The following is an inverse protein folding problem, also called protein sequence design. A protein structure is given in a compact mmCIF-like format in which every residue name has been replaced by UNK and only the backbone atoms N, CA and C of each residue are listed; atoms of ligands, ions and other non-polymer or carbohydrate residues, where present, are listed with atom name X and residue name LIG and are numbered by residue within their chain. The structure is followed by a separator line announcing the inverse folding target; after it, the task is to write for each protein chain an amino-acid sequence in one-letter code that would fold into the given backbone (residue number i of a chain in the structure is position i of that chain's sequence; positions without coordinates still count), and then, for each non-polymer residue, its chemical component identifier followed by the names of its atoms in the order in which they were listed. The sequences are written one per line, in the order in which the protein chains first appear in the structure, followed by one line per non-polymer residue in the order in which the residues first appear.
data_IF_456724499055
#
_entry.id   IF_456724499055
#
_cell.length_a   1.000
_cell.length_b   1.000
_cell.length_c   1.000
_cell.angle_alpha   90.00
_cell.angle_beta   90.00
_cell.angle_gamma   90.00
#
_symmetry.space_group_name_H-M   'P 1'
#
loop_
_entity.id
_entity.type
_entity.pdbx_description
1 polymer ?
#
# COMPACT_ATOMS: atom_id res chain seq x y z
N UNK A 1 9.47 11.77 7.01
CA UNK A 1 10.39 10.88 5.98
C UNK A 1 11.00 9.99 6.86
N UNK A 2 10.46 8.93 7.17
CA UNK A 2 11.52 7.58 7.94
C UNK A 2 11.24 6.51 7.48
N UNK A 3 11.78 6.53 6.18
CA UNK A 3 11.48 4.99 5.18
C UNK A 3 13.09 3.98 5.77
N UNK A 4 14.35 4.50 5.79
CA UNK A 4 15.44 4.15 6.30
C UNK A 4 14.97 3.17 7.62
N UNK A 5 14.05 3.42 8.54
CA UNK A 5 14.19 2.80 9.58
C UNK A 5 13.01 1.29 9.47
N UNK A 6 12.11 1.75 8.43
CA UNK A 6 11.20 0.78 7.98
C UNK A 6 11.63 -0.66 6.99
N UNK A 7 11.84 -0.06 6.16
CA UNK A 7 12.90 -0.77 5.23
C UNK A 7 13.90 -2.04 5.83
N UNK A 8 14.66 -1.49 6.95
CA UNK A 8 15.58 -2.16 7.35
C UNK A 8 15.13 -3.28 8.33
N UNK A 9 13.84 -3.16 9.10
CA UNK A 9 13.11 -3.83 9.85
C UNK A 9 12.64 -5.41 8.74
N UNK A 10 12.47 -4.78 7.96
CA UNK A 10 12.05 -5.72 6.65
C UNK A 10 10.30 -6.16 5.99
N UNK A 11 10.26 -4.32 6.57
CA UNK A 11 8.52 -4.07 6.20
C UNK A 11 8.74 -3.59 4.69
N UNK A 12 8.24 -3.57 4.13
CA UNK A 12 8.03 -3.46 2.35
C UNK A 12 7.48 -2.02 2.30
N UNK A 13 8.49 -1.29 1.34
CA UNK A 13 8.42 0.43 0.91
C UNK A 13 8.07 0.26 -0.33
N UNK A 14 6.63 1.16 -0.52
CA UNK A 14 6.07 1.34 -1.79
C UNK A 14 5.56 2.88 -1.84
N UNK A 15 5.52 3.43 -3.53
CA UNK A 15 5.21 4.57 -3.96
C UNK A 15 3.83 4.97 -4.01
N UNK A 16 3.79 6.54 -3.39
CA UNK A 16 2.44 6.59 -2.92
C UNK A 16 2.56 8.17 -3.93
N UNK A 17 2.81 8.31 -4.65
CA UNK A 17 3.13 9.78 -5.54
C UNK A 17 4.23 10.93 -4.93
N UNK A 18 4.48 12.52 -5.36
CA UNK A 18 5.28 12.77 -4.51
C UNK A 18 4.39 14.56 -4.38
N UNK A 19 3.28 14.33 -5.10
CA UNK A 19 2.52 15.53 -4.77
C UNK A 19 1.49 15.14 -3.97
N UNK A 20 0.86 14.55 -3.97
CA UNK A 20 -0.46 14.13 -3.26
C UNK A 20 -1.55 14.69 -4.25
N UNK A 21 -1.60 15.25 -5.45
CA UNK A 21 -2.19 16.11 -6.09
C UNK A 21 -4.21 15.81 -5.32
N UNK A 22 -4.94 17.12 -5.02
CA UNK A 22 -6.03 16.73 -4.11
C UNK A 22 -7.19 16.94 -5.35
N UNK A 23 -6.59 17.59 -7.00
CA UNK A 23 -7.24 17.17 -8.05
C UNK A 23 -7.60 15.48 -8.36
N UNK A 24 -8.58 14.62 -7.61
CA UNK A 24 -8.99 13.49 -8.22
C UNK A 24 -9.13 13.24 -9.81
N UNK A 25 -9.61 14.49 -10.03
CA UNK A 25 -9.36 14.10 -12.04
C UNK A 25 -8.24 14.51 -12.55
N UNK A 26 -7.01 14.88 -11.94
CA UNK A 26 -5.85 14.85 -12.47
C UNK A 26 -5.30 13.31 -12.77
N UNK A 27 -5.69 12.60 -11.78
CA UNK A 27 -5.27 11.27 -11.38
C UNK A 27 -5.71 10.71 -12.38
N UNK A 28 -7.28 10.84 -12.74
CA UNK A 28 -7.84 9.95 -14.24
C UNK A 28 -7.69 10.10 -15.35
N UNK A 29 -7.09 11.45 -15.50
CA UNK A 29 -6.67 11.73 -16.73
C UNK A 29 -5.25 12.06 -17.14
N UNK A 30 -4.37 11.82 -16.03
CA UNK A 30 -2.90 12.09 -16.17
C UNK A 30 -2.29 11.23 -17.17
N UNK A 31 -1.22 11.69 -17.81
CA UNK A 31 -0.42 11.35 -19.41
C UNK A 31 0.46 10.17 -18.12
N UNK A 32 1.37 9.27 -19.24
CA UNK A 32 2.10 8.42 -19.24
C UNK A 32 3.15 9.09 -18.05
N UNK A 33 4.14 10.21 -18.71
CA UNK A 33 4.88 10.89 -18.13
C UNK A 33 4.38 11.72 -17.25
N UNK A 34 3.13 12.18 -16.39
CA UNK A 34 2.13 12.58 -15.31
C UNK A 34 3.10 11.56 -14.30
N UNK A 35 2.36 10.13 -14.04
CA UNK A 35 2.13 9.01 -13.87
C UNK A 35 4.08 8.83 -13.02
N UNK A 36 4.48 9.23 -14.34
CA UNK A 36 6.23 8.30 -14.38
C UNK A 36 6.88 9.28 -13.04
N UNK A 37 6.65 10.47 -13.37
CA UNK A 37 7.50 12.06 -12.76
C UNK A 37 6.71 11.61 -11.31
N UNK A 38 5.03 11.12 -10.93
CA UNK A 38 4.67 10.93 -9.93
C UNK A 38 5.27 10.19 -9.13
N UNK A 39 5.59 8.73 -9.54
CA UNK A 39 5.59 7.13 -9.04
C UNK A 39 6.91 7.08 -9.27
N UNK A 40 7.76 6.84 -10.51
CA UNK A 40 9.28 6.57 -10.29
C UNK A 40 9.98 7.75 -9.88
N UNK A 41 9.77 8.89 -9.80
CA UNK A 41 9.99 9.86 -8.89
C UNK A 41 9.82 9.85 -7.93
N UNK A 42 9.06 9.36 -6.87
CA UNK A 42 8.54 8.68 -5.62
C UNK A 42 9.44 7.80 -5.55
N UNK A 43 10.01 7.13 -6.50
CA UNK A 43 10.90 5.85 -5.90
C UNK A 43 12.17 6.46 -5.86
N UNK A 44 12.26 7.24 -6.67
CA UNK A 44 13.79 7.60 -6.94
C UNK A 44 14.15 8.31 -5.58
N UNK A 45 13.37 9.10 -5.04
CA UNK A 45 13.12 9.89 -3.62
C UNK A 45 13.69 9.24 -2.66
N UNK A 46 12.54 7.89 -2.83
CA UNK A 46 12.89 6.95 -1.65
C UNK A 46 14.22 6.44 -1.80
N UNK A 47 14.84 5.92 -3.09
CA UNK A 47 16.21 5.12 -3.11
C UNK A 47 17.05 5.84 -2.68
N UNK A 48 17.15 7.21 -2.85
CA UNK A 48 18.38 7.84 -2.90
C UNK A 48 18.19 8.76 -1.06
N UNK A 49 17.30 9.02 -0.32
CA UNK A 49 17.17 9.66 0.78
C UNK A 49 16.86 8.64 1.97
N UNK A 50 16.27 7.16 1.12
CA UNK A 50 16.64 6.17 2.70
C UNK A 50 17.54 5.38 2.64
N UNK A 51 18.20 5.38 1.33
CA UNK A 51 19.34 4.33 0.82
C UNK A 51 19.42 2.94 0.91
N UNK A 52 18.06 2.83 0.11
CA UNK A 52 17.93 1.67 -0.25
C UNK A 52 18.07 1.18 -1.44
N UNK A 53 19.35 0.38 -1.77
CA UNK A 53 19.85 -0.34 -3.00
C UNK A 53 19.14 -1.55 -3.89
N UNK A 54 18.69 -2.43 -3.14
CA UNK A 54 18.06 -3.86 -3.37
C UNK A 54 16.60 -3.92 -4.17
N UNK A 55 16.74 -2.52 -5.26
CA UNK A 55 15.35 -2.38 -6.43
C UNK A 55 14.22 -3.10 -5.21
N UNK A 56 13.68 -2.84 -3.83
CA UNK A 56 13.35 -3.34 -3.41
C UNK A 56 11.57 -2.78 -3.68
N UNK A 57 11.29 -1.28 -4.01
CA UNK A 57 10.77 -0.29 -4.12
C UNK A 57 9.85 -0.53 -5.03
N UNK A 58 8.71 -1.41 -5.32
CA UNK A 58 8.49 -1.99 -6.66
C UNK A 58 6.69 -1.62 -6.64
N UNK A 59 6.20 -1.63 -5.56
CA UNK A 59 4.88 -1.34 -5.30
C UNK A 59 4.39 -0.09 -5.67
N UNK A 60 3.17 0.38 -6.15
CA UNK A 60 2.17 1.27 -6.21
C UNK A 60 0.79 1.52 -6.14
N UNK A 61 0.50 2.30 -5.21
CA UNK A 61 -1.19 2.68 -4.67
C UNK A 61 -1.20 4.24 -5.43
N UNK A 62 -2.10 4.56 -5.87
CA UNK A 62 -2.60 6.27 -6.18
C UNK A 62 -3.40 6.48 -5.06
N UNK A 63 -3.22 7.92 -4.41
CA UNK A 63 -4.31 8.56 -3.81
C UNK A 63 -5.44 8.72 -4.23
N UNK A 64 -6.44 8.80 -3.31
CA UNK A 64 -7.50 8.34 -3.02
C UNK A 64 -7.97 7.58 -4.14
N UNK A 65 -7.35 6.39 -4.22
CA UNK A 65 -7.84 5.09 -4.72
C UNK A 65 -7.95 5.29 -6.53
N UNK A 66 -7.62 6.95 -7.58
CA UNK A 66 -8.01 7.10 -8.51
C UNK A 66 -7.03 6.43 -9.60
N UNK A 67 -7.68 5.50 -10.12
CA UNK A 67 -7.27 4.41 -11.22
C UNK A 67 -7.01 5.47 -12.64
N UNK A 68 -5.51 5.51 -12.71
CA UNK A 68 -5.25 6.19 -14.39
C UNK A 68 -5.41 5.37 -15.10
N UNK A 69 -6.12 4.73 -16.02
CA UNK A 69 -7.00 3.78 -16.99
C UNK A 69 -5.08 2.72 -17.30
N UNK A 70 -5.18 3.23 -18.64
CA UNK A 70 -3.95 1.92 -19.38
C UNK A 70 -2.68 3.32 -19.10
N UNK A 71 -2.90 4.52 -19.27
CA UNK A 71 -1.54 5.07 -18.72
C UNK A 71 -0.49 4.67 -17.86
N UNK A 72 -1.27 4.38 -16.80
CA UNK A 72 -1.38 4.36 -15.42
C UNK A 72 -0.05 2.73 -15.57
N UNK A 73 -0.62 2.09 -15.99
CA UNK A 73 -0.13 0.30 -15.89
C UNK A 73 0.95 0.90 -17.42
N UNK A 74 0.68 1.42 -18.72
CA UNK A 74 1.84 1.39 -19.34
C UNK A 74 2.86 1.80 -18.69
N UNK A 75 3.05 3.05 -17.91
CA UNK A 75 4.05 3.63 -17.35
C UNK A 75 4.17 2.77 -16.46
N UNK A 76 3.82 1.91 -15.24
CA UNK A 76 4.08 0.84 -14.32
C UNK A 76 5.32 -0.43 -15.17
N UNK A 77 4.62 -0.81 -16.58
CA UNK A 77 5.56 -1.55 -17.66
C UNK A 77 6.45 -0.70 -17.47
N UNK A 78 6.99 0.54 -18.27
CA UNK A 78 7.89 0.42 -19.05
C UNK A 78 8.80 1.23 -17.79
N UNK A 79 8.16 1.54 -16.23
CA UNK A 79 9.18 1.76 -15.14
C UNK A 79 9.87 -0.17 -14.57
N UNK A 80 9.17 -0.97 -14.60
CA UNK A 80 9.68 -1.90 -14.11
C UNK A 80 9.34 -1.98 -12.47
N UNK A 81 7.99 -1.51 -12.51
CA UNK A 81 7.25 -1.76 -11.10
C UNK A 81 6.58 -3.17 -11.30
N UNK A 82 6.32 -3.63 -10.19
CA UNK A 82 5.74 -5.49 -10.03
C UNK A 82 4.57 -5.35 -9.76
N UNK A 83 3.75 -4.39 -9.13
CA UNK A 83 2.19 -4.57 -8.63
C UNK A 83 1.64 -3.35 -8.38
N UNK A 84 0.55 -2.96 -9.13
CA UNK A 84 -0.41 -1.87 -8.13
C UNK A 84 -1.40 -2.85 -7.48
N UNK A 85 -1.63 -1.59 -6.27
CA UNK A 85 -2.73 -1.94 -5.36
C UNK A 85 -3.77 -0.81 -5.01
N UNK A 86 -4.05 0.09 -6.30
CA UNK A 86 -4.79 0.82 -6.42
C UNK A 86 -6.57 0.65 -6.91
N UNK A 87 -6.85 -0.76 -7.07
CA UNK A 87 -8.24 -1.06 -8.32
C UNK A 87 -9.12 -1.92 -6.97
N UNK A 88 -9.67 -1.55 -6.73
CA UNK A 88 -10.90 -1.70 -5.62
C UNK A 88 -11.83 -2.91 -6.29
N UNK A 89 -12.07 -3.73 -5.98
CA UNK A 89 -13.33 -4.81 -5.86
C UNK A 89 -14.76 -4.50 -5.29
N UNK A 90 -15.53 -4.79 -5.62
CA UNK A 90 -16.41 -4.65 -4.97
C UNK A 90 -17.31 -5.99 -4.13
N UNK A 91 -17.48 -5.49 -3.09
CA UNK A 91 -17.42 -6.48 -1.67
C UNK A 91 -18.56 -7.84 -2.35
N UNK A 92 -17.29 -9.19 -2.42
CA UNK A 92 -18.02 -10.13 -2.86
C UNK A 92 -17.68 -11.35 -2.29
N UNK A 93 -18.41 -12.43 -2.67
CA UNK A 93 -18.45 -13.77 -1.54
C UNK A 93 -18.03 -14.61 -2.61
N UNK A 94 -16.75 -15.53 -2.67
CA UNK A 94 -15.64 -15.27 -2.22
C UNK A 94 -15.08 -13.55 -2.10
N UNK A 95 -14.16 -13.74 -1.84
CA UNK A 95 -13.36 -12.24 -1.98
C UNK A 95 -12.56 -12.63 -3.32
N UNK A 96 -12.01 -11.84 -3.62
CA UNK A 96 -10.61 -11.76 -4.90
C UNK A 96 -9.64 -12.16 -4.56
N UNK A 97 -8.47 -13.12 -5.42
CA UNK A 97 -7.07 -13.31 -5.16
C UNK A 97 -6.70 -12.13 -6.47
N UNK A 98 -5.31 -11.66 -5.79
CA UNK A 98 -4.59 -10.94 -6.68
C UNK A 98 -4.23 -11.40 -8.13
N UNK A 99 -4.38 -10.72 -9.32
CA UNK A 99 -4.41 -11.47 -10.75
C UNK A 99 -3.50 -10.72 -11.61
N UNK A 100 -2.93 -10.86 -12.30
CA UNK A 100 -2.10 -10.45 -13.73
C UNK A 100 -2.63 -9.03 -14.41
N UNK A 101 -2.25 -8.31 -14.94
CA UNK A 101 -3.48 -7.57 -16.12
C UNK A 101 -2.59 -7.77 -17.48
N UNK A 102 -2.40 -8.90 -17.62
CA UNK A 102 -1.97 -9.52 -18.93
C UNK A 102 -3.54 -9.87 -19.55
N UNK A 103 -4.74 -10.19 -18.78
CA UNK A 103 -5.91 -10.26 -18.93
C UNK A 103 -6.90 -9.12 -18.49
N UNK A 104 -8.38 -9.34 -18.85
CA UNK A 104 -9.42 -8.92 -18.56
C UNK A 104 -9.50 -8.68 -17.16
N UNK A 105 -9.88 -8.03 -16.48
CA UNK A 105 -9.92 -7.66 -14.69
C UNK A 105 -11.16 -8.83 -15.10
N UNK A 106 -11.19 -9.73 -13.64
CA UNK A 106 -12.77 -10.20 -13.17
C UNK A 106 -13.10 -9.51 -12.57
N UNK A 107 -13.40 -8.55 -12.70
CA UNK A 107 -14.45 -7.88 -11.83
C UNK A 107 -15.14 -6.48 -12.38
N UNK A 108 -16.38 -6.06 -12.17
CA UNK A 108 -15.97 -4.48 -12.66
C UNK A 108 -14.95 -3.52 -12.24
N UNK A 109 -14.55 -2.17 -12.73
CA UNK A 109 -14.56 -1.32 -12.26
C UNK A 109 -15.19 -0.76 -11.14
N UNK A 110 -14.82 -0.49 -10.61
CA UNK A 110 -15.50 0.03 -9.06
C UNK A 110 -15.20 0.98 -8.36
N UNK A 111 -16.09 2.21 -8.38
CA UNK A 111 -15.67 3.17 -7.41
C UNK A 111 -16.17 4.39 -8.67
N UNK A 112 -16.18 5.90 -7.82
CA UNK A 112 -17.06 7.15 -8.74
C UNK A 112 -15.89 7.43 -9.95
N UNK A 113 -16.48 7.42 -11.02
CA UNK A 113 -16.11 7.64 -11.91
C UNK A 113 -14.28 7.21 -12.59
N UNK A 114 -14.32 6.62 -11.66
CA UNK A 114 -13.26 5.20 -12.12
C UNK A 114 -12.77 4.91 -13.57
N UNK A 115 -11.75 5.32 -14.19
CA UNK A 115 -11.00 4.94 -15.49
C UNK A 115 -9.87 3.48 -15.19
N UNK A 116 -10.56 2.68 -15.26
CA UNK A 116 -9.66 1.03 -15.58
C UNK A 116 -9.45 0.87 -16.81
N UNK A 117 -7.96 -0.23 -16.35
CA UNK A 117 -7.30 -0.15 -17.91
C UNK A 117 -7.76 -1.16 -18.24
N UNK A 118 -7.85 -1.30 -19.69
CA UNK A 118 -8.64 -2.48 -20.63
C UNK A 118 -7.69 -2.77 -21.74
N UNK A 119 -6.47 -2.83 -21.89
CA UNK A 119 -5.43 -3.44 -22.59
C UNK A 119 -4.32 -4.32 -21.44
N UNK A 120 -3.91 -5.46 -22.44
CA UNK A 120 -2.93 -6.54 -21.30
C UNK A 120 -1.51 -5.34 -21.05
N UNK A 121 -1.19 -5.68 -19.23
CA UNK A 121 0.18 -5.36 -19.27
C UNK A 121 0.47 -5.89 -17.97
N UNK A 122 1.97 -5.71 -18.25
CA UNK A 122 2.92 -6.67 -17.55
C UNK A 122 2.68 -6.70 -16.08
N UNK A 123 1.94 -6.44 -15.48
CA UNK A 123 2.09 -5.75 -14.22
C UNK A 123 0.74 -6.84 -13.01
N UNK A 124 0.61 -6.94 -11.79
CA UNK A 124 0.43 -7.81 -10.94
C UNK A 124 -1.09 -6.38 -10.09
N UNK A 125 -1.93 -7.18 -10.39
CA UNK A 125 -3.02 -5.99 -9.62
C UNK A 125 -3.04 -6.85 -8.10
N UNK A 126 -2.50 -5.86 -7.01
CA UNK A 126 -3.04 -6.67 -5.36
C UNK A 126 -4.39 -5.77 -5.28
N UNK A 127 -5.27 -6.51 -5.82
CA UNK A 127 -6.39 -5.84 -5.49
C UNK A 127 -7.10 -5.61 -4.03
N UNK A 128 -7.81 -4.17 -4.33
CA UNK A 128 -8.12 -4.19 -2.70
C UNK A 128 -9.87 -4.72 -2.77
N UNK A 129 -9.91 -5.71 -1.85
CA UNK A 129 -11.59 -6.09 -1.65
C UNK A 129 -11.75 -5.21 -0.55
N UNK A 130 -13.33 -4.57 -1.38
CA UNK A 130 -14.01 -4.18 0.17
C UNK A 130 -14.45 -4.90 1.05
N UNK A 131 -14.05 -4.54 2.36
CA UNK A 131 -14.98 -5.02 3.65
C UNK A 131 -15.92 -4.97 3.68
N UNK A 132 -16.71 -5.81 4.28
CA UNK A 132 -17.54 -5.58 5.11
C UNK A 132 -18.12 -5.02 6.18
N UNK A 133 -18.87 -3.62 6.06
CA UNK A 133 -18.95 -2.93 7.16
C UNK A 133 -20.33 -3.24 8.03
N UNK A 134 -21.47 -4.27 7.95
CA UNK A 134 -22.33 -4.29 8.77
C UNK A 134 -22.04 -4.86 9.99
N UNK A 135 -22.77 -4.61 10.60
CA UNK A 135 -22.71 -4.88 12.46
C UNK A 135 -23.25 -6.36 12.54
N UNK A 136 -24.53 -6.47 12.13
CA UNK A 136 -25.06 -7.86 12.10
C UNK A 136 -25.22 -8.28 10.59
N UNK A 137 -24.28 -8.84 10.07
CA UNK A 137 -24.16 -9.43 8.56
C UNK A 137 -25.46 -10.52 8.49
N UNK A 138 -26.45 -11.05 9.09
CA UNK A 138 -27.38 -11.55 9.00
C UNK A 138 -28.84 -11.37 9.39
N UNK A 139 -28.69 -9.93 9.39
CA UNK A 139 -30.10 -9.01 10.26
C UNK A 139 -30.01 -7.75 9.12
N UNK A 140 -28.58 -6.73 8.90
CA UNK A 140 -28.79 -5.98 8.15
C UNK A 140 -28.92 -6.01 6.94
N UNK A 141 -29.65 -5.05 6.35
CA UNK A 141 -29.86 -4.97 5.08
C UNK A 141 -28.05 -4.63 3.56
N UNK A 142 -28.76 -4.61 2.67
CA UNK A 142 -27.29 -4.83 1.77
C UNK A 142 -26.53 -3.27 2.49
N UNK A 143 -25.73 -2.97 2.65
CA UNK A 143 -24.71 -1.70 2.45
C UNK A 143 -23.61 -1.95 1.46
N UNK A 144 -22.87 -0.70 1.05
CA UNK A 144 -21.60 -0.95 0.36
C UNK A 144 -20.69 -1.00 1.50
N UNK A 145 -19.67 -1.81 0.59
CA UNK A 145 -17.78 -2.26 1.50
C UNK A 145 -17.30 -1.36 1.11
N UNK A 146 -16.55 -1.15 1.86
CA UNK A 146 -15.05 -0.21 2.23
C UNK A 146 -14.07 -0.82 2.29
N UNK A 147 -13.36 -0.28 1.12
CA UNK A 147 -11.79 -0.55 0.89
C UNK A 147 -10.81 -0.12 2.01
N UNK A 148 -10.79 1.05 2.40
CA UNK A 148 -9.84 1.56 3.37
C UNK A 148 -10.74 1.88 4.80
N UNK A 149 -9.94 1.10 5.83
CA UNK A 149 -10.63 0.74 7.35
C UNK A 149 -11.18 2.26 7.77
N UNK A 150 -10.41 3.42 7.82
CA UNK A 150 -10.91 4.63 7.69
C UNK A 150 -11.70 4.70 7.36
N UNK A 151 -12.43 4.70 5.78
CA UNK A 151 -13.65 4.61 5.27
C UNK A 151 -14.65 3.70 5.47
N UNK A 152 -14.71 3.30 6.39
CA UNK A 152 -15.68 2.37 6.98
C UNK A 152 -16.79 3.15 8.30
N UNK A 153 -17.26 4.06 7.69
CA UNK A 153 -17.91 5.30 8.86
C UNK A 153 -18.97 5.08 10.27
N UNK A 154 -19.58 3.41 10.04
CA UNK A 154 -20.09 3.14 11.16
C UNK A 154 -19.23 2.93 11.96
N UNK A 155 -18.20 2.43 11.53
CA UNK A 155 -17.45 1.85 13.00
C UNK A 155 -16.92 3.16 14.07
N UNK A 156 -17.80 2.85 15.40
CA UNK A 156 -17.39 4.12 16.36
C UNK A 156 -16.80 3.98 17.77
N UNK A 157 -16.56 2.68 17.66
CA UNK A 157 -15.68 1.83 18.74
C UNK A 157 -15.09 0.77 18.53
N UNK A 158 -14.25 0.91 19.75
CA UNK A 158 -13.11 -0.39 19.78
C UNK A 158 -14.04 -2.25 19.64
N UNK A 159 -15.13 -2.43 20.10
CA UNK A 159 -15.75 -3.33 20.17
C UNK A 159 -16.26 -3.62 19.01
N UNK A 160 -16.81 -2.63 17.82
CA UNK A 160 -17.13 -2.46 16.27
C UNK A 160 -15.85 -2.96 15.45
N UNK A 161 -14.78 -2.11 15.69
CA UNK A 161 -13.93 -2.44 14.74
C UNK A 161 -13.22 -3.95 15.39
N UNK A 162 -13.46 -4.72 16.41
CA UNK A 162 -12.79 -6.02 16.69
C UNK A 162 -13.48 -6.59 15.86
N UNK A 163 -15.30 -7.14 16.31
CA UNK A 163 -16.25 -7.46 15.68
C UNK A 163 -16.09 -7.10 13.92
N UNK A 164 -15.98 -6.44 13.41
CA UNK A 164 -15.52 -6.26 12.20
C UNK A 164 -14.31 -6.85 11.58
N UNK A 165 -13.31 -6.50 12.25
CA UNK A 165 -11.86 -7.61 11.72
C UNK A 165 -12.22 -9.21 12.04
N UNK A 166 -13.46 -9.98 12.74
CA UNK A 166 -13.22 -11.34 12.43
C UNK A 166 -14.24 -11.46 11.74
N UNK A 167 -15.08 -10.89 11.50
CA UNK A 167 -16.20 -11.29 10.47
C UNK A 167 -15.51 -11.04 9.15
N UNK A 168 -14.97 -10.03 8.68
CA UNK A 168 -13.90 -9.91 7.26
C UNK A 168 -12.78 -10.85 7.64
N UNK A 169 -12.31 -11.60 8.51
CA UNK A 169 -10.92 -12.48 8.65
C UNK A 169 -12.28 -13.95 8.14
N UNK A 170 -13.34 -14.51 8.90
CA UNK A 170 -13.95 -15.32 8.46
C UNK A 170 -14.41 -15.32 7.14
N UNK A 171 -14.81 -14.36 6.38
CA UNK A 171 -14.98 -14.12 5.13
C UNK A 171 -13.93 -14.36 4.33
N UNK A 172 -13.14 -14.40 4.30
CA UNK A 172 -11.65 -14.94 3.60
C UNK A 172 -11.12 -16.16 4.52
N UNK A 173 -11.25 -16.23 5.40
CA UNK A 173 -10.73 -17.82 6.03
C UNK A 173 -11.25 -19.05 5.63
N UNK A 174 -12.59 -18.71 5.44
CA UNK A 174 -13.25 -20.00 5.41
C UNK A 174 -13.88 -20.05 4.47
N UNK A 175 -13.80 -19.79 2.86
CA UNK A 175 -14.20 -19.66 1.57
C UNK A 175 -12.78 -19.94 1.19
N UNK A 176 -12.23 -18.84 0.23
CA UNK A 176 -11.42 -19.35 -0.56
C UNK A 176 -9.96 -19.06 -0.21
N UNK A 177 -9.55 -18.37 0.89
CA UNK A 177 -8.42 -18.41 1.89
C UNK A 177 -7.96 -17.00 0.63
N UNK A 178 -8.38 -16.08 0.09
CA UNK A 178 -7.82 -15.06 -0.47
C UNK A 178 -7.47 -14.35 0.44
N UNK A 179 -6.06 -12.96 -0.18
CA UNK A 179 -5.53 -12.31 0.97
C UNK A 179 -6.55 -11.36 1.74
N UNK A 180 -6.64 -11.11 3.34
CA UNK A 180 -7.22 -9.90 3.30
C UNK A 180 -6.09 -8.89 3.71
N UNK A 181 -6.32 -7.71 2.59
CA UNK A 181 -6.24 -6.36 3.12
C UNK A 181 -6.88 -5.61 3.73
N UNK A 182 -6.05 -5.46 5.06
CA UNK A 182 -6.70 -4.21 5.98
C UNK A 182 -5.37 -2.97 5.40
N UNK A 183 -6.25 -1.91 5.12
CA UNK A 183 -5.69 -0.61 4.68
C UNK A 183 -5.75 0.81 5.49
N UNK A 184 -4.60 1.57 6.71
CA UNK A 184 -5.07 1.99 7.42
C UNK A 184 -4.27 3.55 6.83
N UNK A 185 -4.81 4.58 7.14
CA UNK A 185 -3.87 5.67 7.45
C UNK A 185 -3.40 5.51 8.92
N UNK A 186 -2.20 5.80 9.24
CA UNK A 186 -2.08 5.93 10.48
C UNK A 186 -2.28 6.84 11.81
N UNK A 187 -2.97 7.99 10.88
CA UNK A 187 -3.37 9.28 11.97
C UNK A 187 -5.12 8.53 12.35
N UNK A 188 -5.52 7.83 12.41
CA UNK A 188 -7.11 6.97 12.40
C UNK A 188 -6.52 6.33 13.56
N UNK A 189 -5.43 5.03 13.46
CA UNK A 189 -5.25 4.45 14.82
C UNK A 189 -4.70 5.46 16.00
N UNK A 190 -3.72 6.07 15.86
CA UNK A 190 -2.91 6.86 16.36
C UNK A 190 -4.02 8.27 17.25
N UNK A 191 -4.88 8.63 16.37
CA UNK A 191 -6.16 9.65 17.39
C UNK A 191 -7.07 8.88 17.69
N UNK A 192 -7.37 7.57 17.89
CA UNK A 192 -8.92 6.73 18.63
C UNK A 192 -7.92 5.51 19.39
N UNK A 193 -7.34 5.76 20.36
CA UNK A 193 -6.37 4.35 21.14
C UNK A 193 -7.31 3.47 21.14
N UNK A 194 -8.80 2.91 21.38
CA UNK A 194 -9.65 2.55 21.65
C UNK A 194 -9.31 1.70 20.21
N UNK A 195 -9.21 2.16 18.90
CA UNK A 195 -9.55 1.03 17.61
C UNK A 195 -7.56 0.52 18.10
N UNK A 196 -6.77 1.52 18.18
CA UNK A 196 -5.32 0.68 18.39
C UNK A 196 -5.40 -0.57 19.25
N UNK A 197 -5.84 -0.27 20.58
CA UNK A 197 -6.03 -1.22 21.43
C UNK A 197 -7.03 -2.56 20.86
N UNK A 198 -7.72 -2.19 20.30
CA UNK A 198 -8.58 -3.10 19.81
C UNK A 198 -7.92 -4.48 19.05
N UNK A 199 -7.27 -3.04 17.81
CA UNK A 199 -6.09 -3.81 16.65
C UNK A 199 -5.07 -5.10 17.07
N UNK A 200 -4.43 -4.13 18.02
CA UNK A 200 -3.32 -5.12 18.75
C UNK A 200 -3.87 -5.82 19.64
N UNK A 201 -4.82 -6.19 19.72
CA UNK A 201 -5.73 -7.23 21.02
C UNK A 201 -6.27 -8.33 20.13
N UNK A 202 -6.88 -8.14 18.57
CA UNK A 202 -7.08 -9.15 17.37
C UNK A 202 -5.78 -9.75 16.76
N UNK A 203 -4.88 -8.78 16.53
CA UNK A 203 -3.85 -9.45 16.51
C UNK A 203 -3.08 -10.49 16.88
N UNK A 204 -2.80 -10.39 18.36
CA UNK A 204 -2.93 -11.43 19.21
C UNK A 204 -2.92 -12.06 19.33
N UNK A 205 -4.49 -11.96 19.51
CA UNK A 205 -5.17 -13.37 19.59
C UNK A 205 -5.26 -14.22 18.18
N UNK A 206 -4.93 -13.66 16.89
CA UNK A 206 -4.89 -14.35 15.74
C UNK A 206 -4.09 -15.29 15.73
N UNK A 207 -3.01 -14.40 16.16
CA UNK A 207 -1.57 -14.94 16.00
C UNK A 207 -0.95 -16.39 17.18
N UNK A 208 -2.27 -16.16 18.36
CA UNK A 208 -2.25 -17.09 18.96
C UNK A 208 -2.75 -18.28 18.95
N UNK A 209 -4.04 -17.97 18.55
CA UNK A 209 -5.17 -19.67 18.09
C UNK A 209 -4.60 -19.63 16.65
N UNK A 210 -4.18 -18.91 15.49
CA UNK A 210 -3.95 -19.42 14.26
C UNK A 210 -2.73 -19.72 13.84
N UNK A 211 -2.51 -21.26 13.54
CA UNK A 211 -1.10 -21.50 13.27
C UNK A 211 -0.77 -21.39 11.51
N UNK A 212 -1.81 -20.95 10.67
CA UNK A 212 -2.07 -21.39 9.32
C UNK A 212 -2.18 -19.72 8.57
N UNK A 213 -2.21 -18.27 9.26
CA UNK A 213 -2.35 -17.12 9.22
C UNK A 213 -0.81 -16.44 9.07
N UNK A 214 -0.64 -15.50 8.57
CA UNK A 214 0.31 -15.00 8.38
C UNK A 214 0.42 -13.93 7.91
N UNK A 215 0.77 -12.33 8.64
CA UNK A 215 1.20 -10.92 8.41
C UNK A 215 2.43 -11.26 7.52
N UNK A 216 1.98 -11.09 6.14
CA UNK A 216 3.08 -10.60 5.18
C UNK A 216 3.04 -9.47 4.41
N UNK A 217 4.44 -8.81 3.49
CA UNK A 217 4.28 -8.06 2.60
C UNK A 217 3.31 -8.13 1.61
N UNK A 218 3.12 -7.24 0.28
CA UNK A 218 2.48 -7.03 -0.41
C UNK A 218 3.51 -8.18 -1.19
N UNK A 219 4.37 -7.78 -1.70
CA UNK A 219 5.72 -8.57 -2.79
C UNK A 219 5.51 -9.96 -1.97
N UNK A 220 5.31 -10.43 -0.77
CA UNK A 220 5.19 -11.37 -0.44
C UNK A 220 4.63 -12.29 -0.77
N UNK A 221 3.03 -11.85 -0.72
CA UNK A 221 2.28 -12.08 -1.30
C UNK A 221 2.47 -12.92 -2.71
N UNK A 222 2.87 -11.96 -3.73
CA UNK A 222 2.99 -12.54 -4.98
C UNK A 222 4.09 -13.56 -5.12
N UNK A 223 5.31 -13.44 -4.36
CA UNK A 223 6.18 -14.84 -4.25
C UNK A 223 5.41 -15.72 -3.74
N UNK A 224 4.71 -16.34 -2.81
CA UNK A 224 3.60 -17.17 -2.58
C UNK A 224 2.84 -17.68 -3.84
N UNK A 225 2.07 -16.85 -4.61
CA UNK A 225 1.56 -16.98 -5.73
C UNK A 225 2.12 -17.17 -6.74
N UNK A 226 3.14 -16.99 -6.83
CA UNK A 226 4.44 -17.53 -7.76
C UNK A 226 4.62 -18.86 -7.76
N UNK A 227 5.19 -19.16 -6.26
CA UNK A 227 5.14 -20.66 -5.92
C UNK A 227 4.33 -21.11 -4.67
N UNK A 228 3.09 -21.31 -5.00
CA UNK A 228 2.25 -21.54 -3.79
C UNK A 228 2.72 -22.71 -2.79
N UNK A 229 2.79 -22.66 -1.73
CA UNK A 229 3.00 -23.12 -0.25
C UNK A 229 1.98 -23.48 0.41
N UNK A 230 1.64 -24.91 1.09
CA UNK A 230 1.10 -25.29 1.50
C UNK A 230 1.47 -24.88 3.37
N UNK A 231 0.23 -24.51 4.27
CA UNK A 231 0.82 -24.18 5.38
C UNK A 231 1.71 -24.94 6.36
N UNK A 232 1.83 -26.53 5.67
CA UNK A 232 3.42 -27.11 6.05
C UNK A 232 4.46 -26.25 5.80
N UNK A 233 4.90 -25.89 4.70
CA UNK A 233 5.39 -25.94 3.79
C UNK A 233 6.36 -24.06 4.13
N UNK A 234 5.18 -23.43 4.40
CA UNK A 234 5.37 -22.29 4.25
C UNK A 234 6.31 -21.81 5.29
N UNK A 235 6.24 -22.06 6.74
CA UNK A 235 7.18 -22.20 7.90
C UNK A 235 8.87 -22.17 7.62
N UNK A 236 8.93 -22.73 6.27
CA UNK A 236 10.61 -23.13 5.82
C UNK A 236 10.67 -22.02 4.34
N UNK A 237 9.67 -21.43 4.06
CA UNK A 237 9.31 -20.37 2.81
C UNK A 237 10.48 -19.29 2.89
N UNK A 238 11.61 -19.65 1.89
CA UNK A 238 12.93 -18.36 2.33
C UNK A 238 12.28 -17.16 1.79
N UNK A 239 11.28 -17.00 1.04
CA UNK A 239 10.97 -15.65 0.94
C UNK A 239 10.51 -14.48 2.38
N UNK A 240 9.37 -15.82 3.11
CA UNK A 240 8.76 -14.88 4.17
C UNK A 240 9.66 -15.25 5.52
N UNK A 241 10.53 -15.64 5.17
CA UNK A 241 11.99 -15.22 6.04
C UNK A 241 13.26 -14.18 6.24
N UNK A 242 12.76 -13.70 5.48
CA UNK A 242 13.77 -12.33 4.44
C UNK A 242 13.70 -11.69 5.56
N UNK A 243 14.81 -10.87 6.20
CA UNK A 243 14.55 -9.84 7.40
C UNK A 243 13.60 -10.09 8.66
N UNK A 244 14.18 -12.02 9.15
CA UNK A 244 12.80 -12.39 10.16
C UNK A 244 13.08 -11.92 11.17
N UNK A 245 14.15 -11.42 11.61
CA UNK A 245 14.16 -11.04 13.15
C UNK A 245 15.51 -10.18 12.85
N UNK A 246 15.03 -9.06 12.72
CA UNK A 246 16.43 -7.61 12.31
C UNK A 246 16.57 -7.22 13.78
N UNK A 247 17.96 -7.74 14.43
CA UNK A 247 18.64 -6.91 15.56
C UNK A 247 19.91 -5.69 14.64
N UNK A 248 20.12 -4.88 15.92
CA UNK A 248 21.71 -4.12 15.25
C UNK A 248 21.12 -2.82 14.78
N UNK A 249 22.09 -2.15 14.95
CA UNK A 249 22.34 -0.84 14.93
C UNK A 249 21.22 -0.09 13.62
N UNK A 250 20.99 1.02 13.82
CA UNK A 250 20.18 2.25 12.59
C UNK A 250 21.29 2.78 11.46
N UNK A 251 20.82 2.95 10.38
CA UNK A 251 21.69 3.11 9.68
C UNK A 251 22.81 4.76 10.19
N UNK A 252 21.84 5.40 10.67
CA UNK A 252 22.76 6.53 11.48
C UNK A 252 21.85 6.81 12.40
N UNK A 253 22.84 7.42 13.24
CA UNK A 253 21.86 7.73 14.68
C UNK A 253 21.45 8.94 14.95
N UNK A 254 21.98 9.86 14.31
CA UNK A 254 21.48 10.96 14.35
C UNK A 254 21.10 11.48 12.85
N UNK A 255 20.25 11.50 12.31
CA UNK A 255 19.59 11.93 11.24
C UNK A 255 20.14 13.47 11.45
N UNK A 256 20.28 13.49 9.26
CA UNK A 256 20.08 15.70 9.18
C UNK A 256 18.86 15.57 9.31
N UNK A 257 18.55 16.66 9.59
CA UNK A 257 17.46 17.27 9.64
C UNK A 257 17.47 18.94 8.30
N UNK A 258 17.34 18.73 7.07
CA UNK A 258 17.92 19.43 6.26
C UNK A 258 16.20 20.08 5.57
N UNK A 259 16.73 21.34 6.25
CA UNK A 259 15.39 22.90 5.88
C UNK A 259 15.46 23.13 4.21
N UNK A 260 14.50 22.58 3.42
CA UNK A 260 14.73 22.90 2.12
C UNK A 260 13.61 23.57 1.17
N UNK A 261 14.25 24.09 0.72
CA UNK A 261 13.00 25.13 -0.67
C UNK A 261 13.00 24.60 -1.57
N UNK A 262 11.99 25.09 -2.13
CA UNK A 262 12.16 24.46 -3.90
C UNK A 262 11.12 25.49 -4.95
N UNK A 263 11.60 25.67 -6.09
CA UNK A 263 10.62 26.85 -6.91
C UNK A 263 9.24 26.32 -6.97
N UNK A 264 9.43 24.52 -6.66
CA UNK A 264 8.15 24.24 -7.56
C UNK A 264 7.29 24.09 -6.44
N UNK A 265 7.28 24.36 -4.77
CA UNK A 265 6.50 24.41 -3.95
C UNK A 265 6.86 26.00 -3.06
N UNK A 266 6.32 27.33 -4.40
CA UNK A 266 6.94 28.50 -3.41
C UNK A 266 6.33 28.95 -2.27
N UNK A 267 7.13 29.62 -1.54
CA UNK A 267 7.01 29.99 0.04
C UNK A 267 6.66 28.88 0.98
N UNK A 268 7.22 28.02 0.55
CA UNK A 268 6.92 26.75 1.75
C UNK A 268 8.88 26.12 2.07
N UNK A 269 8.76 26.19 3.10
CA UNK A 269 9.93 25.47 4.03
C UNK A 269 10.03 24.05 4.19
N UNK A 270 10.23 22.98 3.73
CA UNK A 270 10.13 21.75 4.65
C UNK A 270 11.30 20.79 5.01
N UNK A 271 10.79 20.20 6.14
CA UNK A 271 12.27 19.47 6.67
C UNK A 271 12.24 18.34 6.28
N UNK A 272 13.50 17.64 5.73
CA UNK A 272 13.52 16.35 5.14
C UNK A 272 14.61 15.45 6.35
N UNK A 273 14.39 14.77 6.94
CA UNK A 273 14.75 13.88 7.89
C UNK A 273 15.45 12.67 7.15
N UNK A 274 17.05 12.76 6.84
CA UNK A 274 17.59 11.38 5.91
C UNK A 274 19.28 11.51 6.73
N UNK A 275 19.71 9.63 6.59
CA UNK A 275 20.91 9.68 7.06
C UNK A 275 22.21 10.20 5.99
N UNK A 276 21.32 10.85 4.73
CA UNK A 276 22.80 10.94 3.78
C UNK A 276 22.77 12.82 3.86
N UNK A 277 23.62 13.05 3.17
CA UNK A 277 24.00 14.68 3.16
C UNK A 277 22.66 15.32 2.30
N UNK A 278 22.50 16.55 3.63
CA UNK A 278 21.13 17.07 2.64
C UNK A 278 21.50 17.98 1.23
N UNK A 279 20.59 18.04 0.52
CA UNK A 279 20.43 18.65 -0.89
C UNK A 279 20.38 19.64 -1.20
N UNK A 280 20.48 19.52 -2.66
CA UNK A 280 20.85 21.52 -2.67
C UNK A 280 19.18 22.20 -2.13
N UNK A 281 18.00 21.35 -3.22
CA UNK A 281 16.52 21.63 -3.32
C UNK A 281 16.05 20.55 -2.62
N UNK A 282 14.65 20.81 -2.51
CA UNK A 282 13.97 20.48 -2.01
C UNK A 282 13.64 19.49 -3.10
N UNK A 283 13.71 18.12 -2.68
CA UNK A 283 12.96 16.79 -3.76
C UNK A 283 11.76 17.00 -3.98
N UNK A 284 11.88 17.45 -5.70
CA UNK A 284 10.03 17.17 -6.27
C UNK A 284 9.90 16.77 -7.23
N UNK A 285 8.87 16.77 -8.47
CA UNK A 285 8.11 16.54 -9.34
C UNK A 285 9.64 16.31 -10.57
N UNK A 286 9.73 17.60 -10.74
CA UNK A 286 11.13 18.13 -12.12
C UNK A 286 12.54 17.75 -11.28
N UNK A 287 12.89 17.89 -10.07
CA UNK A 287 14.20 17.10 -9.52
C UNK A 287 14.02 16.09 -8.27
N UNK A 288 13.92 15.47 -9.01
CA UNK A 288 12.97 13.82 -7.28
C UNK A 288 14.61 13.81 -6.65
N UNK A 289 15.52 14.28 -7.19
CA UNK A 289 17.53 14.17 -6.42
C UNK A 289 17.30 15.66 -6.01
N UNK A 290 16.88 16.58 -6.27
CA UNK A 290 17.10 17.50 -5.19
C UNK A 290 18.39 18.49 -5.60
N UNK A 291 18.98 17.45 -6.73
CA UNK A 291 20.54 18.28 -6.86
C UNK A 291 20.35 19.57 -7.53
N UNK A 292 19.14 19.69 -8.16
CA UNK A 292 19.49 21.58 -8.76
C UNK A 292 19.79 21.67 -10.17
N UNK A 293 20.01 20.44 -11.03
CA UNK A 293 19.98 19.81 -12.41
C UNK A 293 19.40 20.26 -12.56
N UNK A 294 18.72 20.94 -13.99
CA UNK A 294 17.54 20.89 -14.91
C UNK A 294 17.85 20.87 -15.67
#
# INVERSE_FOLDING_TARGET
MIFYLTDRKGHETASHLTTHNDDEQFWSNATVDDWAKEMAGTRIIVEKFANISDNSVVGVRAPYLRVGGNNQFTMMEEQAFLYDSTITAPLSNPPLWPYTMYFRMPHRCHGNLQHCPTRSHAVWEMVMNELDRREDPQFDEYLPGCAMVDSCSNILSGDQFYNFLNHNFDRHYEKNRAPLGLYFHAAWLKNNPEYLDAFLYWIDEILANHNDVYFVTMTQVIQWIQNPRTVTEVKNFEPWREKCSVEGKPSCWVPHSCKLTSKEIPGETINLQTCVRCPNNYPWLNDPTGDGFF
#
